data_IF_694236258981
#
_entry.id   IF_694236258981
#
_cell.length_a   1.000
_cell.length_b   1.000
_cell.length_c   1.000
_cell.angle_alpha   90.00
_cell.angle_beta   90.00
_cell.angle_gamma   90.00
#
_symmetry.space_group_name_H-M   'P 1'
#
loop_
_entity.id
_entity.type
_entity.pdbx_description
1 polymer ?
#
# COMPACT_ATOMS: atom_id res chain seq x y z
N UNK A 1 1.19 -62.85 -52.68
CA UNK A 1 0.74 -63.08 -51.39
C UNK A 1 1.59 -62.14 -50.87
N UNK A 2 1.73 -61.29 -49.50
CA UNK A 2 2.20 -60.61 -49.03
C UNK A 2 3.29 -59.54 -49.64
N UNK A 3 3.63 -57.91 -49.37
CA UNK A 3 3.03 -57.07 -48.06
C UNK A 3 4.84 -57.19 -47.39
N UNK A 4 4.73 -55.68 -47.89
CA UNK A 4 4.94 -54.79 -46.68
C UNK A 4 6.20 -54.22 -47.18
N UNK A 5 6.73 -52.60 -47.08
CA UNK A 5 6.03 -51.14 -46.69
C UNK A 5 6.87 -50.00 -46.51
N UNK A 6 6.43 -48.88 -47.27
CA UNK A 6 7.14 -47.90 -47.06
C UNK A 6 7.27 -47.20 -46.45
N UNK A 7 8.09 -46.37 -46.24
CA UNK A 7 8.13 -45.12 -44.31
C UNK A 7 8.31 -43.89 -45.39
N UNK A 8 6.84 -43.40 -45.03
CA UNK A 8 6.80 -42.07 -45.08
C UNK A 8 7.21 -41.24 -44.05
N UNK A 9 7.96 -40.34 -44.21
CA UNK A 9 8.58 -38.85 -43.69
C UNK A 9 7.00 -37.68 -43.32
N UNK A 10 6.93 -38.18 -42.52
CA UNK A 10 6.23 -36.91 -42.42
C UNK A 10 6.74 -35.90 -41.33
N UNK A 11 6.66 -34.37 -41.75
CA UNK A 11 7.40 -34.03 -40.96
C UNK A 11 6.33 -33.29 -40.46
N UNK A 12 6.67 -33.38 -38.84
CA UNK A 12 5.49 -32.85 -37.83
C UNK A 12 6.09 -31.25 -37.46
N UNK A 13 5.77 -30.36 -38.19
CA UNK A 13 5.59 -29.08 -37.78
C UNK A 13 5.23 -28.98 -35.97
N UNK A 14 6.41 -28.48 -35.12
CA UNK A 14 6.46 -28.16 -33.72
C UNK A 14 5.85 -26.70 -33.82
N UNK A 15 4.97 -26.22 -33.55
CA UNK A 15 4.49 -25.19 -33.23
C UNK A 15 4.42 -25.15 -31.74
N UNK A 16 5.64 -23.84 -31.23
CA UNK A 16 6.31 -23.73 -30.23
C UNK A 16 5.23 -22.61 -29.71
N UNK A 17 4.25 -23.27 -29.08
CA UNK A 17 3.88 -22.12 -27.90
C UNK A 17 4.36 -21.29 -27.46
N UNK A 18 4.38 -20.00 -27.84
CA UNK A 18 5.11 -19.02 -26.29
C UNK A 18 3.65 -18.82 -25.59
N UNK A 19 4.32 -19.15 -24.25
CA UNK A 19 3.50 -19.29 -23.51
C UNK A 19 3.89 -17.34 -23.23
N UNK A 20 2.24 -16.79 -23.78
CA UNK A 20 2.13 -15.30 -23.35
C UNK A 20 2.33 -14.84 -22.10
N UNK A 21 3.64 -14.86 -21.00
CA UNK A 21 3.02 -14.04 -19.89
C UNK A 21 2.42 -13.29 -19.80
N UNK A 22 1.16 -13.95 -19.06
CA UNK A 22 0.08 -12.87 -18.51
C UNK A 22 0.06 -12.27 -17.50
N UNK A 23 0.74 -10.74 -18.11
CA UNK A 23 0.77 -9.62 -16.71
C UNK A 23 -0.53 -9.40 -16.71
N UNK A 24 -1.08 -9.69 -15.37
CA UNK A 24 -1.97 -9.61 -15.08
C UNK A 24 -2.13 -7.89 -15.21
N UNK A 25 -2.85 -7.30 -15.81
CA UNK A 25 -3.37 -6.24 -15.85
C UNK A 25 -3.38 -5.63 -15.00
N UNK A 26 -3.34 -4.30 -14.19
CA UNK A 26 -3.05 -3.78 -13.09
C UNK A 26 -4.26 -3.01 -12.82
N UNK A 27 -5.23 -2.79 -11.81
CA UNK A 27 -6.27 -2.37 -11.69
C UNK A 27 -6.12 -1.04 -11.97
N UNK A 28 -6.73 -0.31 -12.83
CA UNK A 28 -6.55 1.42 -12.64
C UNK A 28 -7.82 1.70 -11.83
N UNK A 29 -7.91 2.51 -11.19
CA UNK A 29 -8.55 2.97 -10.44
C UNK A 29 -9.67 3.59 -11.29
N UNK A 30 -11.31 3.42 -11.38
CA UNK A 30 -12.14 4.20 -12.01
C UNK A 30 -12.89 5.50 -10.99
N UNK A 31 -12.05 5.37 -9.87
CA UNK A 31 -13.09 6.82 -8.93
C UNK A 31 -11.71 6.81 -8.13
N UNK A 32 -11.83 8.21 -7.32
CA UNK A 32 -11.01 8.51 -6.01
C UNK A 32 -11.04 7.24 -4.97
N UNK A 33 -12.19 6.79 -4.12
CA UNK A 33 -12.48 5.90 -3.43
C UNK A 33 -11.63 4.42 -4.15
N UNK A 34 -11.60 4.28 -5.02
CA UNK A 34 -10.84 2.79 -6.23
C UNK A 34 -9.29 2.97 -5.46
N UNK A 35 -9.05 3.65 -5.46
CA UNK A 35 -7.46 3.63 -4.84
C UNK A 35 -6.97 3.20 -3.46
N UNK A 36 -8.14 3.35 -2.51
CA UNK A 36 -7.52 2.99 -1.38
C UNK A 36 -8.09 1.85 -1.01
N UNK A 37 -8.62 1.06 -2.04
CA UNK A 37 -9.00 -0.50 -2.14
C UNK A 37 -7.60 -1.43 -1.78
N UNK A 38 -7.64 -2.21 -0.86
CA UNK A 38 -6.65 -3.03 -0.78
C UNK A 38 -7.25 -4.69 -0.90
N UNK A 39 -5.71 -4.74 -1.66
CA UNK A 39 -6.40 -6.69 -1.96
C UNK A 39 -5.19 -7.69 -1.08
N UNK A 40 -6.22 -8.54 -0.23
CA UNK A 40 -4.90 -9.85 0.51
C UNK A 40 -4.29 -10.12 -0.09
N UNK A 41 -2.96 -10.86 -0.12
CA UNK A 41 -2.09 -11.62 -0.39
C UNK A 41 -1.06 -10.82 -1.62
N UNK A 42 -1.30 -9.43 -1.33
CA UNK A 42 -0.03 -8.22 -1.98
C UNK A 42 0.53 -8.39 -1.47
N UNK A 43 2.24 -8.91 -2.29
CA UNK A 43 3.46 -8.43 -0.99
C UNK A 43 4.06 -7.69 -2.54
N UNK A 44 5.02 -6.77 -1.89
CA UNK A 44 6.16 -5.77 -2.56
C UNK A 44 7.43 -5.66 -1.53
N UNK A 45 8.03 -4.71 -2.04
CA UNK A 45 9.25 -4.32 -1.63
C UNK A 45 9.30 -3.18 -1.92
N UNK A 46 9.42 -1.79 -1.17
CA UNK A 46 9.32 -0.55 -1.42
C UNK A 46 10.96 -0.64 -1.44
N UNK A 47 11.85 0.48 -2.27
CA UNK A 47 12.93 1.24 -2.67
C UNK A 47 13.97 1.40 -1.37
N UNK A 48 13.34 1.73 -0.11
CA UNK A 48 13.77 1.78 1.19
C UNK A 48 14.20 0.58 2.21
N UNK A 49 13.55 -0.35 1.15
CA UNK A 49 14.12 -1.53 1.47
C UNK A 49 12.72 -2.56 2.80
N UNK A 50 11.57 -1.79 2.63
CA UNK A 50 10.73 -1.77 3.43
C UNK A 50 9.76 -3.21 2.48
N UNK A 51 9.52 -3.98 3.12
CA UNK A 51 8.82 -5.19 2.90
C UNK A 51 7.70 -5.19 3.06
N UNK A 52 6.40 -4.66 2.63
CA UNK A 52 5.06 -4.67 2.44
C UNK A 52 3.97 -5.94 2.49
N UNK A 53 3.06 -6.23 2.95
CA UNK A 53 2.44 -7.30 3.17
C UNK A 53 0.69 -6.93 3.39
N UNK A 54 -0.11 -6.59 2.63
CA UNK A 54 -1.01 -7.01 2.87
C UNK A 54 -2.53 -7.78 3.29
N UNK A 55 -2.80 -8.22 4.04
CA UNK A 55 -3.46 -9.50 4.28
C UNK A 55 -4.87 -9.22 5.61
N UNK A 56 -5.94 -9.72 4.92
CA UNK A 56 -6.86 -10.02 5.46
C UNK A 56 -6.60 -10.26 7.26
N UNK A 57 -6.98 -9.20 8.08
CA UNK A 57 -7.27 -9.47 9.36
C UNK A 57 -8.36 -9.02 10.32
N UNK A 58 -8.16 -9.32 11.81
CA UNK A 58 -9.41 -8.61 12.93
C UNK A 58 -8.99 -7.76 13.75
N UNK A 59 -9.47 -6.61 14.00
CA UNK A 59 -8.73 -5.39 14.59
C UNK A 59 -9.77 -4.74 15.51
N UNK A 60 -9.16 -4.33 17.10
CA UNK A 60 -10.39 -4.09 17.61
C UNK A 60 -11.97 -4.97 17.34
N UNK A 61 -11.81 -5.91 17.27
CA UNK A 61 -13.32 -6.61 17.21
C UNK A 61 -14.22 -6.74 15.39
N UNK A 62 -13.29 -5.42 14.88
CA UNK A 62 -13.82 -5.28 13.48
C UNK A 62 -13.24 -6.12 12.60
N UNK A 63 -13.57 -6.90 11.05
CA UNK A 63 -13.07 -7.49 10.24
C UNK A 63 -11.81 -5.87 9.58
N UNK A 64 -11.26 -6.14 9.10
CA UNK A 64 -9.94 -5.20 8.70
C UNK A 64 -8.91 -6.12 7.87
N UNK A 65 -8.36 -4.99 6.59
CA UNK A 65 -7.64 -4.95 5.78
C UNK A 65 -6.25 -3.93 6.78
N UNK A 66 -5.34 -5.36 6.61
CA UNK A 66 -3.72 -4.83 6.92
C UNK A 66 -2.69 -4.53 6.30
N UNK A 67 -2.27 -3.99 6.13
CA UNK A 67 -0.82 -2.77 5.45
C UNK A 67 0.39 -3.43 6.69
N UNK A 68 1.00 -4.18 6.20
CA UNK A 68 2.16 -4.48 7.24
C UNK A 68 3.17 -4.15 6.86
N UNK A 69 4.51 -3.36 7.13
CA UNK A 69 5.58 -3.16 6.49
C UNK A 69 6.57 -3.44 7.52
N UNK A 70 7.65 -3.74 7.10
CA UNK A 70 8.87 -4.75 7.67
C UNK A 70 9.82 -4.43 7.21
N UNK A 71 10.79 -3.44 8.19
CA UNK A 71 12.36 -2.54 7.95
C UNK A 71 13.25 -3.02 8.88
N UNK A 72 14.38 -2.83 8.60
CA UNK A 72 15.35 -3.24 9.75
C UNK A 72 14.99 -3.48 10.90
N UNK A 73 14.52 -4.67 10.99
CA UNK A 73 13.68 -5.37 12.46
C UNK A 73 12.77 -4.76 12.99
N UNK A 74 12.20 -3.46 12.45
CA UNK A 74 11.03 -2.90 12.75
C UNK A 74 10.06 -3.22 12.02
N UNK A 75 8.76 -3.62 12.70
CA UNK A 75 7.45 -4.13 12.14
C UNK A 75 6.38 -3.48 12.47
N UNK A 76 5.17 -3.01 11.72
CA UNK A 76 4.49 -2.16 11.64
C UNK A 76 3.15 -2.47 11.51
N UNK A 77 1.97 -2.08 11.72
CA UNK A 77 0.65 -2.95 10.94
C UNK A 77 0.03 -1.49 11.11
N UNK A 78 -0.76 -1.62 9.43
CA UNK A 78 -1.80 -0.63 10.11
C UNK A 78 -3.11 -1.30 9.29
N UNK A 79 -4.22 -0.92 10.06
CA UNK A 79 -5.68 -1.40 9.85
C UNK A 79 -6.49 -0.21 9.30
N UNK A 80 -7.30 -0.94 8.38
CA UNK A 80 -8.20 -0.20 7.35
C UNK A 80 -9.40 -0.75 7.48
N UNK A 81 -10.81 -0.68 7.34
CA UNK A 81 -11.42 -0.57 7.23
C UNK A 81 -11.76 -2.16 5.89
N UNK A 82 -13.11 -2.77 5.31
CA UNK A 82 -12.92 -3.13 4.36
C UNK A 82 -12.77 -2.74 2.60
N UNK A 83 -12.90 -1.42 2.91
CA UNK A 83 -13.05 -0.27 1.86
C UNK A 83 -11.83 0.30 1.77
N UNK A 84 -11.14 -0.16 2.84
CA UNK A 84 -9.47 0.43 2.73
C UNK A 84 -9.12 2.15 2.91
N UNK A 85 -10.73 2.69 3.48
CA UNK A 85 -10.85 4.72 3.24
C UNK A 85 -10.99 4.36 4.85
N UNK A 86 -11.44 3.86 5.83
CA UNK A 86 -11.52 4.08 7.21
C UNK A 86 -10.53 3.67 7.97
N UNK A 87 -9.52 4.44 8.78
CA UNK A 87 -8.72 3.79 9.49
C UNK A 87 -8.27 3.46 10.49
N UNK A 88 -8.66 2.17 11.13
CA UNK A 88 -9.33 1.66 12.06
C UNK A 88 -8.07 1.74 13.69
N UNK A 89 -6.55 1.67 13.04
CA UNK A 89 -5.70 1.74 13.83
C UNK A 89 -4.64 1.34 13.39
N UNK A 90 -3.53 1.05 14.47
CA UNK A 90 -2.48 0.14 13.97
C UNK A 90 -1.38 0.04 15.22
N UNK A 91 -0.58 -0.84 14.75
CA UNK A 91 0.23 -1.81 15.97
C UNK A 91 1.81 -0.99 15.63
N UNK A 92 2.24 -0.88 16.53
CA UNK A 92 4.11 -1.61 15.74
C UNK A 92 4.44 -2.06 17.33
N UNK A 93 5.17 -2.90 16.92
CA UNK A 93 6.13 -4.32 17.16
C UNK A 93 7.44 -3.86 17.86
N UNK A 94 7.81 -4.98 18.48
CA UNK A 94 9.53 -4.50 19.07
C UNK A 94 10.02 -4.96 18.12
N UNK A 95 11.49 -3.80 18.09
CA UNK A 95 12.03 -3.48 17.49
C UNK A 95 13.53 -4.91 17.82
N UNK A 96 13.52 -5.91 16.90
CA UNK A 96 14.36 -6.83 16.96
C UNK A 96 15.96 -6.20 17.13
N UNK A 97 16.15 -5.44 15.75
CA UNK A 97 17.69 -5.06 15.70
C UNK A 97 17.70 -4.10 17.31
N UNK A 98 17.72 -3.89 18.03
CA UNK A 98 18.19 -3.05 19.40
C UNK A 98 17.06 -4.26 20.16
N UNK A 99 17.28 -5.78 20.46
CA UNK A 99 17.17 -6.47 21.07
C UNK A 99 15.72 -6.76 21.44
N UNK A 100 14.53 -5.85 21.11
CA UNK A 100 13.10 -6.43 21.20
C UNK A 100 12.62 -7.27 20.36
N UNK A 101 11.12 -8.05 21.13
CA UNK A 101 10.90 -8.83 20.68
C UNK A 101 9.39 -8.19 19.45
N UNK A 102 10.23 -8.77 18.01
CA UNK A 102 9.59 -8.29 16.62
C UNK A 102 7.92 -8.76 16.71
N UNK A 103 7.44 -9.74 17.36
CA UNK A 103 6.43 -10.53 17.65
C UNK A 103 5.43 -9.96 18.60
N UNK A 104 5.83 -9.08 19.80
CA UNK A 104 5.39 -8.29 20.50
C UNK A 104 4.89 -6.67 20.13
N UNK A 105 3.67 -6.57 20.46
CA UNK A 105 2.99 -5.32 20.02
C UNK A 105 3.58 -4.61 21.32
N UNK A 106 4.17 -3.01 21.15
CA UNK A 106 4.41 -2.45 21.96
C UNK A 106 3.89 -0.79 21.98
N UNK A 107 3.11 -0.65 20.75
CA UNK A 107 2.46 0.42 20.33
C UNK A 107 1.35 -0.09 19.88
N UNK A 108 0.05 0.35 20.61
CA UNK A 108 -1.26 0.14 19.95
C UNK A 108 -2.08 1.34 19.51
N UNK A 109 -2.44 1.83 18.50
CA UNK A 109 -3.42 2.45 18.22
C UNK A 109 -4.77 2.22 18.10
N UNK A 110 -5.87 2.72 18.47
CA UNK A 110 -7.49 2.42 18.31
C UNK A 110 -7.98 3.42 18.08
N UNK A 111 -8.37 3.73 16.60
CA UNK A 111 -9.07 5.02 16.50
C UNK A 111 -10.84 4.65 16.91
N UNK A 112 -11.39 5.56 17.60
CA UNK A 112 -12.96 5.33 17.41
C UNK A 112 -13.82 5.95 16.62
N UNK A 113 -15.37 5.44 16.26
CA UNK A 113 -16.35 6.53 15.69
C UNK A 113 -16.55 7.71 16.14
N UNK A 114 -16.43 8.82 15.13
CA UNK A 114 -16.49 8.50 14.03
C UNK A 114 -14.96 8.03 13.06
N UNK A 115 -14.54 7.21 12.33
CA UNK A 115 -12.83 6.89 12.05
C UNK A 115 -12.60 7.75 11.35
N UNK A 116 -11.47 8.12 11.17
CA UNK A 116 -10.76 9.00 10.39
C UNK A 116 -11.04 8.38 8.97
N UNK A 117 -11.69 8.94 7.58
CA UNK A 117 -12.11 8.23 6.54
C UNK A 117 -11.48 9.38 5.62
N UNK A 118 -11.58 8.51 4.64
CA UNK A 118 -10.69 9.00 3.26
C UNK A 118 -12.07 9.17 2.43
N UNK A 119 -12.89 10.45 2.20
CA UNK A 119 -14.18 10.58 1.17
C UNK A 119 -14.12 9.49 0.17
N UNK A 120 -15.03 9.65 -0.38
CA UNK A 120 -14.92 8.57 -1.85
C UNK A 120 -15.25 9.26 -3.35
N UNK A 121 -16.07 10.91 -3.10
CA UNK A 121 -16.06 11.09 -4.18
C UNK A 121 -15.48 12.57 -4.44
N UNK A 122 -14.32 12.80 -4.09
CA UNK A 122 -13.37 13.78 -4.24
C UNK A 122 -12.68 14.31 -5.92
N UNK A 123 -13.09 15.49 -6.42
CA UNK A 123 -12.68 15.33 -7.60
C UNK A 123 -11.22 15.92 -7.71
N UNK A 124 -10.16 15.83 -8.73
CA UNK A 124 -8.76 16.45 -8.69
C UNK A 124 -8.98 17.84 -7.92
N UNK A 125 -7.61 18.11 -7.63
CA UNK A 125 -7.73 19.85 -6.98
C UNK A 125 -8.72 19.75 -5.22
N UNK A 126 -9.65 19.19 -5.36
CA UNK A 126 -10.43 18.73 -4.39
C UNK A 126 -9.50 18.65 -2.86
N UNK A 127 -9.85 19.29 -2.06
CA UNK A 127 -9.25 19.66 -0.24
C UNK A 127 -10.30 18.53 0.61
N UNK A 128 -9.96 17.90 0.97
CA UNK A 128 -10.12 16.75 1.85
C UNK A 128 -9.76 16.90 3.56
N UNK A 129 -10.17 17.05 4.59
CA UNK A 129 -10.09 16.88 6.31
C UNK A 129 -10.10 15.11 6.82
N UNK A 130 -9.12 14.41 7.33
CA UNK A 130 -8.92 13.38 8.45
C UNK A 130 -9.51 14.13 9.47
N UNK A 131 -10.09 13.74 10.30
CA UNK A 131 -10.64 13.55 12.05
C UNK A 131 -11.26 12.49 12.05
N UNK A 132 -10.90 12.71 13.69
CA UNK A 132 -11.76 11.21 14.49
C UNK A 132 -10.82 11.13 15.58
N UNK A 133 -10.87 10.35 16.86
CA UNK A 133 -10.21 10.19 17.83
C UNK A 133 -9.61 8.74 18.24
N UNK A 134 -8.58 8.46 18.73
CA UNK A 134 -7.94 7.88 18.91
C UNK A 134 -7.13 7.47 20.52
N UNK A 135 -7.00 6.11 21.26
CA UNK A 135 -6.19 6.12 21.86
C UNK A 135 -4.97 4.97 21.71
N UNK A 136 -4.22 5.72 22.22
CA UNK A 136 -2.64 5.11 22.42
C UNK A 136 -2.74 4.31 23.37
N UNK A 137 -2.06 3.08 23.91
CA UNK A 137 -1.45 1.99 24.57
C UNK A 137 -0.25 1.88 24.64
N UNK A 138 0.28 1.75 25.33
CA UNK A 138 1.99 1.61 25.46
C UNK A 138 1.89 1.07 27.02
N UNK A 139 3.41 0.35 27.04
CA UNK A 139 3.56 -0.13 28.54
C UNK A 139 3.47 1.14 29.91
N UNK A 140 4.03 2.80 29.03
CA UNK A 140 3.14 3.47 29.98
C UNK A 140 1.74 3.80 30.31
N UNK A 141 0.83 3.27 29.82
CA UNK A 141 -0.85 3.16 29.83
C UNK A 141 -1.16 3.94 28.53
N UNK A 142 -2.70 4.74 28.56
CA UNK A 142 -3.01 4.62 27.77
C UNK A 142 -3.73 6.57 27.80
N UNK A 143 -3.18 6.70 26.13
CA UNK A 143 -3.03 8.23 26.25
C UNK A 143 -4.04 8.37 25.00
N UNK A 144 -5.24 9.29 25.79
CA UNK A 144 -6.71 9.95 24.24
C UNK A 144 -6.06 11.27 23.05
N UNK A 145 -6.03 10.42 22.33
CA UNK A 145 -5.51 11.50 21.00
C UNK A 145 -6.80 12.33 20.33
N UNK A 146 -6.66 13.17 19.72
CA UNK A 146 -7.44 13.66 18.32
C UNK A 146 -6.38 13.13 17.36
N UNK A 147 -6.59 13.18 16.18
CA UNK A 147 -6.52 13.26 15.07
C UNK A 147 -5.25 13.63 14.32
N UNK A 148 -6.11 15.28 14.06
CA UNK A 148 -5.28 16.14 13.48
C UNK A 148 -4.07 16.50 14.33
N UNK A 149 -4.15 16.33 16.06
CA UNK A 149 -3.23 16.72 16.73
C UNK A 149 -1.71 15.49 16.45
N UNK A 150 -1.82 14.44 15.82
CA UNK A 150 -1.18 13.57 15.60
C UNK A 150 -0.69 13.45 14.45
N UNK A 151 -1.50 13.47 13.49
CA UNK A 151 -1.41 13.23 12.15
C UNK A 151 -1.76 14.31 11.26
N UNK A 152 -1.19 14.61 10.02
CA UNK A 152 -1.47 15.30 8.96
C UNK A 152 -2.92 15.23 8.36
N UNK A 153 -3.97 16.07 9.03
CA UNK A 153 -4.98 16.52 8.74
C UNK A 153 -5.45 16.39 7.08
N UNK A 154 -5.03 17.51 6.79
CA UNK A 154 -5.41 18.33 5.62
C UNK A 154 -4.96 17.71 4.21
N UNK A 155 -5.74 17.61 3.74
CA UNK A 155 -5.55 16.65 2.04
C UNK A 155 -5.61 17.15 1.00
N UNK A 156 -5.10 17.25 -0.04
CA UNK A 156 -5.39 17.40 -1.14
C UNK A 156 -5.41 16.13 -2.33
N UNK A 157 -6.34 15.62 -3.13
CA UNK A 157 -6.40 14.84 -4.01
C UNK A 157 -6.25 15.30 -5.31
N UNK A 158 -4.77 15.45 -5.64
CA UNK A 158 -3.89 16.48 -6.85
C UNK A 158 -4.55 15.71 -8.23
N UNK A 159 -4.58 14.72 -8.24
CA UNK A 159 -5.30 13.96 -9.29
C UNK A 159 -4.96 12.41 -9.77
N UNK A 160 -5.33 11.66 -11.02
CA UNK A 160 -4.53 10.57 -11.24
C UNK A 160 -3.96 10.96 -12.13
N UNK A 161 -2.53 9.98 -11.63
CA UNK A 161 -1.34 9.86 -12.38
C UNK A 161 -1.22 8.42 -12.89
N UNK A 162 -0.65 7.99 -14.36
CA UNK A 162 0.10 6.88 -15.10
C UNK A 162 1.11 6.93 -14.26
N UNK A 163 1.61 6.14 -13.41
CA UNK A 163 3.36 6.22 -12.67
C UNK A 163 3.96 5.08 -13.10
N UNK A 164 4.58 5.50 -13.84
CA UNK A 164 5.80 4.26 -14.86
C UNK A 164 7.40 3.96 -13.32
N UNK A 165 7.08 3.12 -12.78
CA UNK A 165 7.76 2.39 -12.44
C UNK A 165 8.89 1.00 -12.61
N UNK A 166 9.64 0.56 -12.05
CA UNK A 166 10.68 -0.27 -12.35
C UNK A 166 11.13 -1.64 -11.78
N UNK A 167 9.82 -2.13 -10.82
CA UNK A 167 9.88 -3.43 -9.98
C UNK A 167 10.46 -4.07 -10.86
N UNK A 168 11.87 -4.84 -10.06
CA UNK A 168 12.85 -5.95 -10.02
C UNK A 168 13.47 -5.62 -11.22
N UNK A 169 13.44 -4.60 -11.20
CA UNK A 169 14.34 -3.79 -13.19
C UNK A 169 13.33 -3.90 -14.48
N UNK A 170 12.10 -3.97 -14.05
CA UNK A 170 11.36 -4.36 -14.98
C UNK A 170 10.51 -3.13 -15.62
N UNK A 171 10.38 -2.50 -16.23
CA UNK A 171 9.24 -1.36 -16.74
C UNK A 171 8.05 -1.72 -16.34
N UNK A 172 6.91 -1.18 -15.11
CA UNK A 172 5.78 -1.47 -15.13
C UNK A 172 4.85 0.14 -14.52
N UNK A 173 4.02 -0.09 -15.86
CA UNK A 173 3.20 1.31 -15.43
C UNK A 173 2.04 1.12 -14.99
N UNK A 174 1.81 1.93 -13.41
CA UNK A 174 0.78 1.67 -12.74
C UNK A 174 -0.54 2.85 -13.42
N UNK A 175 -1.87 2.31 -14.07
CA UNK A 175 -2.45 3.56 -14.46
C UNK A 175 -3.84 4.03 -13.06
N UNK A 176 -3.78 5.03 -13.81
CA UNK A 176 -4.12 6.11 -12.80
C UNK A 176 -4.77 6.03 -11.28
N UNK A 177 -3.06 5.59 -10.63
CA UNK A 177 -2.99 6.31 -9.31
C UNK A 177 -3.44 7.45 -8.89
N UNK A 178 -3.51 7.63 -7.78
CA UNK A 178 -4.26 8.95 -6.94
C UNK A 178 -2.97 9.06 -6.22
N UNK A 179 -2.62 10.29 -6.83
CA UNK A 179 -1.55 11.10 -5.90
C UNK A 179 -2.19 11.97 -5.23
N UNK A 180 -2.17 11.87 -3.79
CA UNK A 180 -2.84 12.73 -2.83
C UNK A 180 -1.72 13.60 -2.07
N UNK A 181 -2.12 14.39 -1.40
CA UNK A 181 -0.61 15.75 -0.88
C UNK A 181 -0.98 15.95 0.30
N UNK A 182 -0.72 15.92 1.51
CA UNK A 182 -0.97 16.27 3.03
C UNK A 182 0.22 17.45 3.58
N UNK A 183 -0.21 18.25 3.78
CA UNK A 183 0.43 19.29 4.56
C UNK A 183 0.40 18.83 6.39
N UNK A 184 1.62 19.34 6.52
CA UNK A 184 2.07 19.52 7.84
C UNK A 184 2.24 20.88 8.15
N UNK A 185 2.54 21.53 9.43
CA UNK A 185 3.62 22.55 9.46
C UNK A 185 5.17 23.00 9.06
N UNK A 186 5.76 21.97 9.17
CA UNK A 186 7.13 22.07 8.91
C UNK A 186 7.32 20.91 7.13
N UNK A 187 6.65 20.04 6.90
CA UNK A 187 6.89 19.13 5.87
C UNK A 187 5.39 19.25 5.36
N UNK A 188 5.44 18.92 3.89
CA UNK A 188 4.61 17.83 2.96
C UNK A 188 4.71 16.67 3.00
N UNK A 189 3.38 15.63 2.88
CA UNK A 189 3.86 14.50 2.07
C UNK A 189 3.19 14.15 0.61
N UNK A 190 3.33 14.14 -0.19
CA UNK A 190 3.17 13.22 -1.42
C UNK A 190 3.23 11.70 -1.83
N UNK A 191 1.94 11.54 -1.54
CA UNK A 191 1.34 9.80 -1.51
C UNK A 191 1.03 9.42 -2.73
N UNK A 192 1.52 8.14 -3.74
CA UNK A 192 0.68 7.80 -4.78
C UNK A 192 -0.02 6.45 -4.30
N UNK A 193 -1.02 6.24 -4.10
CA UNK A 193 -2.08 4.86 -3.68
C UNK A 193 -2.59 4.54 -5.23
N UNK A 194 -2.38 3.35 -5.54
CA UNK A 194 -2.39 2.26 -6.81
C UNK A 194 -3.80 1.07 -5.96
N UNK A 195 -4.40 1.32 -6.47
CA UNK A 195 -5.55 0.09 -6.37
C UNK A 195 -4.83 -1.19 -5.97
N UNK A 196 -5.59 -2.01 -5.10
CA UNK A 196 -4.73 -3.60 -4.74
C UNK A 196 -3.38 -3.14 -3.84
N UNK A 197 -2.70 -1.99 -4.15
CA UNK A 197 -1.26 -2.14 -3.41
C UNK A 197 -1.52 -0.86 -2.53
N UNK A 198 -2.55 -0.26 -2.38
CA UNK A 198 -2.23 1.09 -1.43
C UNK A 198 -1.16 2.21 -2.44
N UNK A 199 -0.18 2.49 -0.64
CA UNK A 199 1.09 3.84 -1.15
C UNK A 199 1.97 2.84 -1.72
N UNK A 200 2.36 2.65 -3.16
CA UNK A 200 3.18 2.88 -3.85
C UNK A 200 4.72 3.42 -3.96
N UNK A 201 4.29 4.78 -3.67
CA UNK A 201 5.52 5.79 -4.09
C UNK A 201 5.22 7.22 -2.70
N UNK A 202 6.12 7.47 -2.10
CA UNK A 202 5.90 8.55 -1.34
C UNK A 202 7.01 9.42 -1.29
N UNK A 203 6.86 10.60 -0.86
CA UNK A 203 7.64 12.00 -1.18
C UNK A 203 7.43 12.86 -0.03
N UNK A 204 8.16 13.19 0.71
CA UNK A 204 8.24 14.16 2.04
C UNK A 204 9.39 14.98 1.66
N UNK A 205 8.90 16.06 2.01
CA UNK A 205 9.45 17.18 1.38
C UNK A 205 9.49 18.58 2.40
N UNK A 206 10.48 18.99 2.81
CA UNK A 206 10.43 20.67 3.75
C UNK A 206 9.22 21.67 3.07
N UNK A 207 8.81 22.52 4.27
CA UNK A 207 7.81 23.33 4.00
C UNK A 207 8.79 24.34 2.72
N UNK A 208 10.00 24.69 2.27
CA UNK A 208 10.65 24.83 1.30
C UNK A 208 10.68 24.34 0.21
N UNK A 209 10.02 22.84 -0.16
CA UNK A 209 10.60 22.05 -0.90
C UNK A 209 11.46 21.14 -0.74
N UNK A 210 12.52 21.00 -0.34
CA UNK A 210 13.21 20.41 -0.33
C UNK A 210 13.30 18.69 0.23
N UNK A 211 13.84 17.82 -0.60
CA UNK A 211 13.26 16.44 -0.37
C UNK A 211 13.76 16.12 0.89
N UNK A 212 12.79 15.35 2.10
CA UNK A 212 13.43 15.12 3.43
C UNK A 212 14.24 13.61 3.26
N UNK A 213 12.88 12.92 2.02
CA UNK A 213 12.55 11.47 2.14
C UNK A 213 12.02 10.62 1.07
N UNK A 214 12.36 10.03 0.76
CA UNK A 214 11.38 9.22 -0.52
C UNK A 214 11.71 7.84 -0.63
N UNK A 215 10.14 7.10 -1.46
CA UNK A 215 10.57 5.67 -1.29
C UNK A 215 9.59 5.35 -2.68
N UNK A 216 9.64 4.47 -3.29
CA UNK A 216 9.13 3.69 -4.37
C UNK A 216 8.72 2.39 -4.15
N UNK A 217 7.95 1.96 -4.75
CA UNK A 217 8.04 -0.01 -5.14
C UNK A 217 8.98 -0.59 -6.04
N UNK A 218 9.78 -1.10 -5.48
CA UNK A 218 11.30 -1.46 -6.14
C UNK A 218 11.31 -2.87 -6.28
N UNK A 219 10.56 -3.78 -5.96
CA UNK A 219 10.19 -4.80 -6.22
C UNK A 219 9.14 -5.58 -6.08
N UNK A 220 8.88 -6.82 -6.49
CA UNK A 220 7.15 -7.71 -6.65
C UNK A 220 7.40 -9.22 -6.67
N UNK A 221 6.65 -9.23 -5.28
CA UNK A 221 6.56 -10.84 -5.32
C UNK A 221 6.07 -11.49 -5.75
#
# INVERSE_FOLDING_TARGET
>A
MHSAKSFGFKAILGAVFAAAATTSAIAAAPSFADCFKLKPGVNYTLSDRSKIQIVKARFAGKAAMSVVSTDGGVKTAKFFDETGRQRLGSEQYGVAALGGNASKVVIKEVFSAPFPEVPADIKPGGNFKLAGKGVKTTSAGNEAFDFANKYQSEHVFVGFENLELKPNYNARTFENVCHVRSRGEDNSVDSWYAPEYGVIKMQVKTAKGESLFSYELDGLE
#
